data_IF_524969423055
#
_entry.id   IF_524969423055
#
_cell.length_a   1.000
_cell.length_b   1.000
_cell.length_c   1.000
_cell.angle_alpha   90.00
_cell.angle_beta   90.00
_cell.angle_gamma   90.00
#
_symmetry.space_group_name_H-M   'P 1'
#
loop_
_entity.id
_entity.type
_entity.pdbx_description
1 polymer ?
#
# COMPACT_ATOMS: atom_id res chain seq x y z
N UNK A 1 23.77 -30.24 -18.11
CA UNK A 1 22.93 -31.06 -16.83
C UNK A 1 22.83 -30.13 -15.52
N UNK A 2 24.43 -29.66 -14.95
CA UNK A 2 24.21 -28.84 -13.60
C UNK A 2 23.42 -27.19 -13.56
N UNK A 3 23.30 -26.59 -14.89
CA UNK A 3 22.45 -25.76 -14.81
C UNK A 3 21.19 -25.99 -14.66
N UNK A 4 20.42 -27.31 -15.31
CA UNK A 4 19.38 -27.39 -15.26
C UNK A 4 18.87 -27.79 -14.29
N UNK A 5 19.46 -28.18 -13.27
CA UNK A 5 19.49 -28.69 -12.14
C UNK A 5 18.93 -27.57 -11.04
N UNK A 6 20.09 -26.35 -10.97
CA UNK A 6 20.49 -25.33 -10.72
C UNK A 6 18.96 -24.33 -11.15
N UNK A 7 18.53 -24.61 -11.96
CA UNK A 7 17.34 -23.68 -12.52
C UNK A 7 15.82 -24.26 -12.05
N UNK A 8 16.20 -25.62 -11.65
CA UNK A 8 15.12 -26.58 -11.28
C UNK A 8 14.94 -25.89 -9.75
N UNK A 9 16.41 -25.98 -8.73
CA UNK A 9 15.87 -25.88 -7.40
C UNK A 9 15.55 -23.95 -6.96
N UNK A 10 15.28 -23.47 -8.47
CA UNK A 10 14.91 -21.40 -7.99
C UNK A 10 13.72 -21.85 -8.02
N UNK A 11 13.43 -20.81 -6.76
CA UNK A 11 11.96 -20.61 -6.54
C UNK A 11 11.32 -19.89 -7.63
N UNK A 12 10.31 -19.87 -8.15
CA UNK A 12 9.56 -19.18 -9.11
C UNK A 12 9.02 -17.90 -9.02
N UNK A 13 9.40 -17.33 -9.85
CA UNK A 13 8.69 -15.60 -9.97
C UNK A 13 7.33 -15.48 -10.04
N UNK A 14 6.91 -14.67 -9.31
CA UNK A 14 5.29 -14.39 -9.02
C UNK A 14 5.10 -12.60 -9.74
N UNK A 15 4.29 -12.10 -10.12
CA UNK A 15 4.27 -10.71 -10.19
C UNK A 15 3.81 -10.30 -9.05
N UNK A 16 2.63 -10.69 -8.59
CA UNK A 16 2.56 -9.88 -6.78
C UNK A 16 3.82 -10.57 -6.06
N UNK A 17 4.29 -9.47 -5.85
CA UNK A 17 5.46 -9.10 -4.88
C UNK A 17 5.18 -10.35 -3.42
N UNK A 18 3.89 -10.31 -2.73
CA UNK A 18 3.51 -10.73 -1.41
C UNK A 18 3.77 -12.34 -1.52
N UNK A 19 3.00 -12.97 -2.93
CA UNK A 19 2.90 -14.55 -3.47
C UNK A 19 4.76 -14.70 -3.88
N UNK A 20 5.26 -14.22 -4.28
CA UNK A 20 6.13 -13.92 -4.36
C UNK A 20 7.69 -14.25 -3.26
N UNK A 21 7.18 -13.58 -2.45
CA UNK A 21 7.72 -13.19 -0.80
C UNK A 21 7.51 -14.89 -0.74
N UNK A 22 6.28 -15.11 -0.23
CA UNK A 22 6.02 -16.65 0.48
C UNK A 22 6.22 -17.58 -0.58
N UNK A 23 6.23 -17.87 -1.65
CA UNK A 23 6.86 -18.88 -3.10
C UNK A 23 8.14 -18.76 -2.56
N UNK A 24 9.03 -18.24 -2.26
CA UNK A 24 10.11 -18.08 -2.17
C UNK A 24 11.27 -18.59 -0.34
N UNK A 25 9.86 -18.21 0.42
CA UNK A 25 10.19 -19.06 1.76
C UNK A 25 9.35 -20.14 1.73
N UNK A 26 8.86 -21.00 0.86
CA UNK A 26 8.51 -22.18 1.10
C UNK A 26 9.42 -22.74 0.04
N UNK A 27 9.60 -22.79 -1.01
CA UNK A 27 10.57 -23.31 -1.51
C UNK A 27 11.91 -23.51 -0.60
N UNK A 28 12.21 -22.42 -0.41
CA UNK A 28 13.85 -22.92 0.51
C UNK A 28 13.52 -23.79 1.61
N UNK A 29 12.25 -23.74 2.56
CA UNK A 29 11.56 -24.51 3.63
C UNK A 29 11.75 -26.29 2.93
N UNK A 30 11.00 -25.97 1.91
CA UNK A 30 10.38 -27.36 1.10
C UNK A 30 12.38 -28.50 1.05
N UNK A 31 13.12 -27.27 0.56
CA UNK A 31 14.71 -27.60 0.17
C UNK A 31 15.53 -27.95 1.48
N UNK A 32 15.33 -26.97 3.10
CA UNK A 32 15.54 -27.34 3.74
C UNK A 32 15.24 -28.60 4.66
N UNK A 33 13.76 -28.55 4.29
CA UNK A 33 12.98 -30.48 4.70
C UNK A 33 13.44 -31.43 3.95
N UNK A 34 13.91 -31.49 2.77
CA UNK A 34 14.20 -32.30 1.74
C UNK A 34 15.40 -32.82 2.18
N UNK A 35 16.41 -31.88 2.92
CA UNK A 35 17.98 -32.16 2.76
C UNK A 35 17.53 -32.97 4.57
N UNK A 36 17.05 -32.36 5.24
CA UNK A 36 16.88 -33.41 6.39
C UNK A 36 16.49 -34.54 6.10
N UNK A 37 15.09 -34.79 5.35
CA UNK A 37 14.95 -36.09 5.24
C UNK A 37 15.90 -37.20 4.54
N UNK A 38 17.07 -36.18 3.74
CA UNK A 38 18.39 -37.00 3.73
C UNK A 38 19.26 -37.15 4.90
N UNK A 39 19.24 -36.78 5.52
CA UNK A 39 20.43 -36.92 6.92
C UNK A 39 19.35 -37.51 8.06
N UNK A 40 18.32 -37.52 7.95
CA UNK A 40 17.76 -38.65 8.58
C UNK A 40 17.64 -39.74 8.45
N UNK A 41 17.74 -40.54 6.95
CA UNK A 41 18.08 -41.88 6.42
C UNK A 41 19.21 -41.93 6.88
N UNK A 42 20.11 -41.27 6.17
CA UNK A 42 21.41 -41.48 6.56
C UNK A 42 21.77 -42.24 7.93
N UNK A 43 21.06 -41.01 9.15
CA UNK A 43 20.72 -41.82 10.56
C UNK A 43 20.22 -42.86 10.80
N UNK A 44 18.92 -43.36 10.13
CA UNK A 44 18.26 -44.85 10.08
C UNK A 44 18.76 -46.07 9.90
N UNK A 45 19.69 -45.47 8.74
CA UNK A 45 20.93 -46.35 7.80
C UNK A 45 22.15 -46.97 8.97
N UNK A 46 22.03 -46.48 9.63
CA UNK A 46 23.29 -46.55 11.31
C UNK A 46 22.94 -46.85 12.26
N UNK A 47 21.04 -46.90 12.51
CA UNK A 47 20.36 -47.69 13.51
C UNK A 47 20.52 -48.76 13.38
N UNK A 48 19.19 -49.31 14.65
CA UNK A 48 19.00 -50.84 14.51
C UNK A 48 17.88 -51.49 14.04
N UNK A 49 17.94 -52.75 13.47
CA UNK A 49 17.36 -53.07 11.93
C UNK A 49 16.23 -53.62 12.32
N UNK A 50 15.50 -53.63 13.47
CA UNK A 50 13.85 -54.02 13.56
C UNK A 50 12.91 -52.81 13.63
N UNK A 51 12.81 -51.58 13.10
CA UNK A 51 12.10 -50.46 12.34
C UNK A 51 12.52 -50.10 11.60
N UNK A 52 13.56 -50.35 10.70
CA UNK A 52 14.44 -49.65 9.74
C UNK A 52 12.96 -49.61 8.56
N UNK A 53 12.47 -50.70 8.13
CA UNK A 53 11.84 -50.67 7.25
C UNK A 53 10.97 -50.03 7.03
N UNK A 54 9.59 -49.65 7.87
CA UNK A 54 8.46 -48.95 7.95
C UNK A 54 8.93 -47.31 7.77
N UNK A 55 10.39 -47.13 8.62
CA UNK A 55 10.62 -45.32 8.67
C UNK A 55 11.53 -45.23 7.28
N UNK A 56 12.06 -46.05 6.72
CA UNK A 56 12.44 -45.62 5.79
C UNK A 56 11.53 -45.49 4.66
N UNK A 57 10.18 -46.37 4.33
CA UNK A 57 8.75 -46.31 3.30
C UNK A 57 8.49 -44.81 3.72
N UNK A 58 8.48 -44.37 5.01
CA UNK A 58 7.76 -43.09 5.88
C UNK A 58 8.77 -41.63 5.22
N UNK A 59 9.96 -42.04 5.20
CA UNK A 59 11.00 -41.08 4.20
C UNK A 59 10.71 -41.25 2.93
N UNK A 60 11.01 -41.85 2.14
CA UNK A 60 10.74 -42.33 0.95
C UNK A 60 9.38 -41.54 0.29
N UNK A 61 8.20 -41.56 1.34
CA UNK A 61 7.56 -41.07 0.48
C UNK A 61 6.74 -39.69 0.93
N UNK A 62 7.47 -39.27 2.59
CA UNK A 62 7.52 -37.90 2.40
C UNK A 62 8.12 -37.19 1.71
N UNK A 63 9.80 -37.54 0.98
CA UNK A 63 10.59 -36.76 -0.16
C UNK A 63 9.97 -37.07 -1.45
N UNK A 64 9.05 -37.83 -1.54
CA UNK A 64 8.23 -37.90 -2.72
C UNK A 64 7.01 -36.62 -2.87
N UNK A 65 6.32 -36.54 -1.58
CA UNK A 65 5.10 -35.63 -1.35
C UNK A 65 5.93 -34.14 -1.33
N UNK A 66 7.31 -34.10 -0.75
CA UNK A 66 8.48 -32.50 -0.77
C UNK A 66 9.05 -32.28 -2.31
N UNK A 67 9.04 -33.48 -3.20
CA UNK A 67 9.38 -33.16 -4.34
C UNK A 67 8.10 -33.02 -5.04
N UNK A 68 6.46 -33.31 -4.94
CA UNK A 68 5.48 -33.20 -5.61
C UNK A 68 5.03 -31.73 -5.27
N UNK A 69 5.43 -31.48 -4.11
CA UNK A 69 4.82 -30.20 -3.24
C UNK A 69 5.67 -28.97 -3.98
N UNK A 70 7.22 -29.28 -4.74
CA UNK A 70 7.92 -28.45 -5.39
C UNK A 70 7.53 -28.23 -6.51
N UNK A 71 6.67 -28.88 -7.41
CA UNK A 71 6.49 -29.20 -8.43
C UNK A 71 4.49 -28.16 -8.52
N UNK A 72 3.69 -28.50 -7.74
CA UNK A 72 2.57 -28.01 -7.34
C UNK A 72 2.56 -26.48 -7.14
N UNK A 73 4.07 -26.05 -6.22
CA UNK A 73 4.92 -24.49 -5.69
C UNK A 73 4.58 -23.93 -7.50
N UNK A 74 5.38 -24.85 -8.27
CA UNK A 74 5.33 -24.12 -9.74
C UNK A 74 4.29 -23.39 -10.24
N UNK A 75 3.32 -24.42 -10.05
CA UNK A 75 1.98 -24.14 -10.88
C UNK A 75 1.01 -23.26 -10.43
N UNK A 76 1.58 -21.98 -9.16
CA UNK A 76 1.17 -21.27 -8.75
C UNK A 76 0.59 -20.89 -7.66
N UNK A 77 0.29 -22.52 -7.08
CA UNK A 77 -0.66 -23.24 -6.36
C UNK A 77 0.08 -22.60 -4.53
N UNK A 78 0.81 -21.83 -4.52
CA UNK A 78 1.33 -21.36 -3.19
C UNK A 78 0.83 -21.55 -1.84
N UNK A 79 -0.53 -21.18 -1.60
CA UNK A 79 -1.23 -21.41 -0.52
C UNK A 79 -1.68 -22.37 -0.35
N UNK A 80 -2.23 -23.67 -1.25
CA UNK A 80 -2.62 -25.30 -0.94
C UNK A 80 -1.26 -25.79 -0.38
N UNK A 81 -0.06 -25.54 -1.37
CA UNK A 81 0.86 -26.20 -1.18
C UNK A 81 1.35 -25.67 0.48
N UNK A 82 1.00 -24.76 0.44
CA UNK A 82 1.50 -24.09 2.15
C UNK A 82 0.66 -25.02 3.41
N UNK A 83 -0.57 -24.98 3.11
CA UNK A 83 -1.60 -26.01 3.94
C UNK A 83 -1.33 -27.39 4.00
N UNK A 84 -1.25 -28.09 2.71
CA UNK A 84 -0.77 -29.37 2.11
C UNK A 84 0.27 -29.78 2.74
N UNK A 85 1.33 -28.94 2.73
CA UNK A 85 2.79 -29.52 3.39
C UNK A 85 3.00 -29.23 5.16
N UNK A 86 2.12 -28.50 5.46
CA UNK A 86 1.49 -28.25 7.27
C UNK A 86 0.48 -29.73 7.77
N UNK A 87 -0.28 -29.87 6.85
CA UNK A 87 -1.19 -31.33 7.25
C UNK A 87 -0.57 -32.55 7.38
N UNK A 88 0.71 -32.65 6.56
CA UNK A 88 1.21 -34.05 6.08
C UNK A 88 2.37 -33.79 7.21
N UNK A 89 3.16 -33.24 7.06
CA UNK A 89 3.64 -33.16 8.10
C UNK A 89 3.91 -33.28 9.78
N UNK A 90 2.13 -32.96 9.74
CA UNK A 90 1.29 -33.35 11.38
C UNK A 90 0.90 -34.34 11.59
N UNK A 91 0.65 -35.19 10.22
CA UNK A 91 0.15 -36.41 10.40
C UNK A 91 1.38 -37.30 10.25
N UNK A 92 2.63 -37.16 9.99
CA UNK A 92 4.15 -38.01 9.70
C UNK A 92 4.40 -38.00 11.20
N UNK A 93 4.48 -36.64 12.06
CA UNK A 93 4.94 -36.62 13.26
C UNK A 93 3.98 -37.26 13.94
N UNK A 94 2.44 -37.13 14.09
CA UNK A 94 1.90 -37.92 14.79
C UNK A 94 1.54 -39.13 14.71
N UNK A 95 1.81 -39.78 13.51
CA UNK A 95 2.62 -41.34 13.26
C UNK A 95 3.59 -41.73 13.59
N UNK A 96 4.63 -41.14 13.33
CA UNK A 96 5.85 -40.96 14.18
C UNK A 96 6.16 -41.70 15.81
N UNK A 97 5.41 -40.39 16.58
CA UNK A 97 4.89 -40.55 17.93
C UNK A 97 4.20 -41.75 18.19
N UNK A 98 3.07 -42.44 17.41
CA UNK A 98 2.52 -43.62 17.93
C UNK A 98 3.05 -44.42 17.29
N UNK A 99 3.98 -44.64 16.54
CA UNK A 99 5.04 -45.85 15.72
C UNK A 99 6.25 -46.10 16.45
N UNK A 100 6.54 -45.31 17.70
CA UNK A 100 8.27 -45.10 18.58
C UNK A 100 7.26 -45.16 19.66
N UNK A 101 5.88 -45.32 19.63
CA UNK A 101 5.10 -45.38 21.41
C UNK A 101 5.17 -45.22 22.44
N UNK A 102 6.05 -43.79 22.51
CA UNK A 102 6.30 -43.03 23.24
C UNK A 102 6.11 -41.32 23.30
N UNK A 103 5.17 -40.47 24.22
CA UNK A 103 6.07 -38.91 23.67
C UNK A 103 7.34 -38.49 23.75
N UNK A 104 7.82 -38.70 25.27
CA UNK A 104 9.13 -38.57 25.21
C UNK A 104 10.26 -37.99 24.08
N UNK A 105 9.53 -39.30 23.02
CA UNK A 105 10.68 -39.09 21.75
C UNK A 105 11.01 -38.11 21.21
N UNK A 106 12.30 -37.62 20.30
CA UNK A 106 12.86 -36.52 19.66
C UNK A 106 12.08 -36.07 19.07
N UNK A 107 11.24 -37.08 18.22
CA UNK A 107 9.92 -36.70 16.67
C UNK A 107 8.97 -35.82 17.45
N UNK A 108 8.86 -35.88 19.06
CA UNK A 108 7.77 -34.62 19.47
C UNK A 108 8.04 -33.33 19.51
N UNK A 109 9.17 -32.93 19.76
CA UNK A 109 10.22 -31.98 19.78
C UNK A 109 9.86 -30.99 17.98
N UNK A 110 9.65 -32.15 17.14
CA UNK A 110 9.44 -31.73 15.59
C UNK A 110 7.67 -31.09 15.43
N UNK A 111 6.69 -30.88 16.30
CA UNK A 111 5.81 -30.49 16.50
C UNK A 111 5.99 -28.52 16.62
N UNK A 112 7.52 -28.18 17.31
CA UNK A 112 7.61 -26.82 17.63
C UNK A 112 7.92 -26.37 15.69
N UNK A 113 8.81 -27.55 15.09
CA UNK A 113 8.86 -27.33 13.85
C UNK A 113 7.58 -26.44 13.06
N UNK A 114 6.95 -27.47 13.10
CA UNK A 114 5.36 -27.71 12.76
C UNK A 114 4.36 -26.29 13.05
N UNK A 115 5.00 -25.64 14.02
CA UNK A 115 3.83 -24.22 14.94
C UNK A 115 4.94 -23.54 14.18
N UNK A 116 6.04 -23.37 13.80
CA UNK A 116 6.84 -22.58 13.48
C UNK A 116 6.35 -22.08 12.06
N UNK A 117 6.57 -23.44 11.55
CA UNK A 117 6.13 -23.41 9.82
C UNK A 117 4.21 -22.92 9.19
N UNK A 118 3.44 -23.29 10.27
CA UNK A 118 1.96 -22.79 10.46
C UNK A 118 2.00 -21.26 10.46
N UNK A 119 2.72 -20.56 11.26
CA UNK A 119 3.04 -19.25 11.69
C UNK A 119 3.57 -18.94 10.42
N UNK A 120 4.63 -18.90 9.40
CA UNK A 120 5.07 -18.53 8.57
C UNK A 120 4.41 -18.83 7.02
N UNK A 121 3.62 -19.65 7.16
CA UNK A 121 3.21 -19.91 5.67
C UNK A 121 1.63 -20.44 5.48
N UNK A 122 0.57 -20.07 6.51
CA UNK A 122 -0.90 -19.97 6.39
C UNK A 122 -0.84 -19.10 6.72
N UNK A 123 -0.83 -18.06 8.61
CA UNK A 123 -1.45 -16.94 8.80
C UNK A 123 -1.33 -17.30 10.21
N UNK A 124 -1.42 -16.17 11.10
CA UNK A 124 -1.70 -16.42 12.05
C UNK A 124 -2.45 -17.12 13.15
N UNK A 125 -3.64 -16.80 12.65
CA UNK A 125 -5.29 -17.55 13.10
C UNK A 125 -5.02 -18.93 12.59
N UNK A 126 -4.23 -18.96 11.84
CA UNK A 126 -4.63 -20.74 11.48
C UNK A 126 -3.26 -21.25 12.66
N UNK A 127 -1.85 -20.64 13.00
CA UNK A 127 -1.48 -21.15 13.81
C UNK A 127 -1.52 -20.69 15.04
N UNK A 128 -2.91 -20.40 16.08
CA UNK A 128 -3.34 -20.64 17.03
C UNK A 128 -4.84 -21.92 17.05
N UNK A 129 -5.20 -22.27 15.61
CA UNK A 129 -6.10 -23.10 15.40
C UNK A 129 -4.87 -24.63 15.11
N UNK A 130 -3.84 -24.91 14.39
CA UNK A 130 -2.87 -25.79 14.94
C UNK A 130 -2.12 -25.93 16.40
N UNK A 131 -2.19 -25.36 17.28
CA UNK A 131 -1.45 -24.81 18.83
C UNK A 131 -2.46 -25.86 19.50
N UNK A 132 -4.27 -25.43 19.66
CA UNK A 132 -5.14 -26.31 20.05
C UNK A 132 -5.10 -28.07 19.36
N UNK A 133 -4.58 -28.34 18.00
CA UNK A 133 -4.73 -29.49 17.28
C UNK A 133 -3.54 -30.27 17.97
N UNK A 134 -2.18 -29.45 18.17
CA UNK A 134 -1.07 -30.00 18.33
C UNK A 134 -1.40 -30.20 20.31
N UNK A 135 -1.85 -29.41 20.67
CA UNK A 135 -1.62 -29.53 22.45
C UNK A 135 -3.26 -30.46 22.35
N UNK A 136 -4.16 -30.93 21.79
CA UNK A 136 -5.03 -31.62 22.21
C UNK A 136 -4.48 -33.22 21.78
N UNK A 137 -3.66 -33.14 20.32
CA UNK A 137 -3.44 -34.71 20.11
C UNK A 137 -2.25 -35.44 21.01
N UNK A 138 -0.95 -33.96 21.56
CA UNK A 138 -0.35 -34.28 22.80
C UNK A 138 -0.96 -34.64 24.05
N UNK A 139 -2.21 -34.23 24.53
CA UNK A 139 -3.47 -34.75 25.70
C UNK A 139 -3.48 -36.12 25.21
N UNK A 140 -4.22 -36.62 23.89
CA UNK A 140 -4.69 -37.27 23.36
C UNK A 140 -3.57 -38.75 23.48
N UNK A 141 -2.45 -38.67 22.73
CA UNK A 141 -1.39 -39.54 22.79
C UNK A 141 -0.30 -39.87 24.31
N UNK A 142 -0.41 -38.36 25.19
CA UNK A 142 -0.04 -39.30 26.83
C UNK A 142 -1.18 -39.85 27.09
N UNK A 143 -2.67 -39.51 27.32
CA UNK A 143 -3.47 -40.41 27.89
C UNK A 143 -3.34 -41.75 27.11
N UNK A 144 -2.69 -42.00 25.53
CA UNK A 144 -3.19 -43.30 25.19
C UNK A 144 -1.92 -43.76 25.80
N UNK A 145 -0.36 -43.21 25.84
CA UNK A 145 0.43 -43.72 26.75
C UNK A 145 0.18 -44.73 28.18
N UNK A 146 -0.46 -43.80 28.87
CA UNK A 146 -0.73 -44.16 30.36
C UNK A 146 -1.41 -45.61 30.20
N UNK A 147 -2.46 -45.41 29.21
CA UNK A 147 -3.45 -46.69 29.22
C UNK A 147 -2.72 -47.37 28.05
N UNK A 148 -1.09 -47.70 27.78
CA UNK A 148 -0.86 -48.67 27.13
C UNK A 148 -1.17 -49.18 25.56
N UNK A 149 -2.47 -48.04 24.95
CA UNK A 149 -2.71 -48.32 24.03
C UNK A 149 -2.09 -47.83 22.45
N UNK A 150 -0.46 -47.26 23.02
CA UNK A 150 0.20 -46.89 21.88
C UNK A 150 0.99 -48.31 21.28
N UNK A 151 1.66 -47.88 19.87
CA UNK A 151 2.21 -49.38 19.31
C UNK A 151 3.16 -49.66 19.97
N UNK A 152 3.66 -50.53 20.43
CA UNK A 152 5.23 -50.90 21.41
C UNK A 152 5.10 -50.24 22.29
N UNK A 153 4.61 -50.44 23.32
CA UNK A 153 5.45 -50.03 24.74
C UNK A 153 6.58 -50.06 24.91
N UNK A 154 8.25 -49.75 24.13
CA UNK A 154 9.25 -50.12 24.48
C UNK A 154 9.64 -49.70 25.83
N UNK A 155 10.36 -50.24 26.46
CA UNK A 155 11.30 -49.85 27.49
C UNK A 155 12.34 -48.83 26.80
N UNK A 156 12.47 -47.80 27.62
CA UNK A 156 13.43 -46.80 26.84
C UNK A 156 14.74 -47.44 26.70
N UNK A 157 15.20 -47.62 25.20
CA UNK A 157 16.54 -47.94 24.91
C UNK A 157 17.39 -46.59 25.28
N UNK A 158 18.43 -47.31 26.05
CA UNK A 158 19.73 -46.25 26.22
C UNK A 158 19.87 -45.42 25.50
N UNK A 159 19.78 -43.92 25.36
CA UNK A 159 20.11 -42.70 24.60
C UNK A 159 21.36 -43.24 23.58
N UNK A 160 21.20 -43.43 21.98
CA UNK A 160 21.74 -42.98 20.94
C UNK A 160 22.05 -42.69 19.95
N UNK A 161 23.58 -42.49 19.64
CA UNK A 161 23.91 -41.56 19.11
C UNK A 161 22.88 -41.27 17.98
N UNK A 162 21.77 -41.97 17.34
CA UNK A 162 21.41 -41.90 16.54
C UNK A 162 20.37 -40.51 17.15
N UNK A 163 19.66 -40.69 18.50
CA UNK A 163 18.79 -39.86 19.13
C UNK A 163 19.59 -38.32 19.01
N UNK A 164 21.01 -38.10 19.48
CA UNK A 164 21.41 -37.01 19.41
C UNK A 164 21.69 -36.56 17.97
N UNK A 165 21.93 -37.29 16.74
CA UNK A 165 21.81 -36.63 15.48
C UNK A 165 20.26 -36.21 14.82
N UNK A 166 19.13 -36.82 15.69
CA UNK A 166 17.91 -35.96 15.05
C UNK A 166 17.94 -34.58 16.15
N UNK A 167 18.51 -34.45 17.28
CA UNK A 167 18.00 -33.48 18.36
C UNK A 167 19.02 -32.66 17.28
N UNK A 168 19.92 -32.95 17.07
CA UNK A 168 20.66 -31.42 16.27
C UNK A 168 20.12 -31.49 14.97
N UNK A 169 19.79 -32.05 14.22
CA UNK A 169 19.06 -32.05 12.83
C UNK A 169 18.22 -31.23 12.84
N UNK A 170 17.08 -31.35 14.21
CA UNK A 170 16.11 -31.02 14.61
C UNK A 170 16.21 -29.65 15.14
N UNK A 171 17.17 -29.29 15.86
CA UNK A 171 17.56 -27.96 16.13
C UNK A 171 18.28 -26.94 14.85
N UNK A 172 19.05 -27.47 13.97
CA UNK A 172 19.16 -26.76 12.88
C UNK A 172 18.39 -26.18 12.06
N UNK A 173 17.19 -27.29 11.80
CA UNK A 173 16.25 -26.70 11.00
C UNK A 173 15.24 -25.74 11.75
N UNK A 174 14.81 -25.91 13.23
CA UNK A 174 14.56 -24.60 13.48
C UNK A 174 15.58 -23.53 13.84
N UNK A 175 16.63 -23.87 13.90
CA UNK A 175 17.35 -22.55 13.31
C UNK A 175 17.14 -21.46 11.99
N UNK A 176 17.54 -22.80 11.10
CA UNK A 176 17.30 -22.15 9.37
C UNK A 176 15.43 -21.43 9.06
N UNK A 177 14.74 -22.08 10.25
CA UNK A 177 13.40 -21.64 10.12
C UNK A 177 13.37 -19.50 10.46
N UNK A 178 13.61 -19.79 11.91
CA UNK A 178 14.20 -18.71 12.91
C UNK A 178 14.87 -17.83 12.16
N UNK A 179 15.87 -18.10 11.50
CA UNK A 179 16.54 -16.87 10.75
C UNK A 179 15.81 -16.66 9.14
N UNK A 180 15.08 -17.61 8.76
CA UNK A 180 14.42 -17.17 7.72
C UNK A 180 13.01 -16.01 7.77
N UNK A 181 12.71 -16.56 9.15
CA UNK A 181 11.21 -15.47 9.60
C UNK A 181 12.03 -14.42 10.01
N UNK A 182 13.47 -14.13 10.76
CA UNK A 182 13.51 -12.67 10.90
C UNK A 182 14.16 -11.91 9.59
N UNK A 183 14.91 -12.53 8.81
CA UNK A 183 15.12 -12.22 7.37
C UNK A 183 13.96 -11.42 6.82
N UNK A 184 12.57 -11.99 6.98
CA UNK A 184 10.79 -11.74 6.02
C UNK A 184 10.75 -10.70 7.26
N UNK A 185 10.72 -10.39 8.31
CA UNK A 185 10.27 -9.09 9.49
C UNK A 185 11.34 -8.88 9.23
N UNK A 186 12.13 -8.93 8.53
CA UNK A 186 13.48 -7.01 8.70
C UNK A 186 13.06 -6.65 6.80
N UNK A 187 12.94 -7.45 6.53
CA UNK A 187 12.67 -6.90 4.61
C UNK A 187 11.26 -6.12 4.81
N UNK A 188 9.86 -6.89 5.66
CA UNK A 188 8.73 -6.18 5.41
C UNK A 188 9.27 -4.76 6.31
N UNK A 189 9.91 -4.72 7.42
CA UNK A 189 10.00 -3.32 8.31
C UNK A 189 10.58 -2.49 7.32
N UNK A 190 12.11 -3.29 6.77
CA UNK A 190 12.49 -2.12 5.79
C UNK A 190 12.04 -1.33 4.45
N UNK A 191 11.13 -2.20 4.11
CA UNK A 191 10.08 -1.83 2.89
C UNK A 191 9.24 -0.73 3.47
N UNK A 192 8.30 -1.08 4.41
CA UNK A 192 7.71 -0.04 5.13
C UNK A 192 8.15 0.95 5.89
N UNK A 193 9.51 0.82 6.36
CA UNK A 193 10.33 2.06 6.56
C UNK A 193 10.47 3.05 4.71
N UNK A 194 11.05 2.88 4.24
CA UNK A 194 11.19 3.17 2.37
C UNK A 194 9.91 3.79 2.70
N UNK A 195 8.62 2.95 2.36
CA UNK A 195 7.19 3.68 2.06
C UNK A 195 6.84 4.76 2.70
N UNK A 196 7.27 4.68 3.97
CA UNK A 196 7.06 6.38 4.81
C UNK A 196 7.65 7.29 4.72
N UNK A 197 8.92 7.10 4.47
CA UNK A 197 9.83 7.73 3.97
C UNK A 197 9.41 8.66 2.50
N UNK A 198 9.14 7.91 1.72
CA UNK A 198 8.77 8.34 0.47
C UNK A 198 7.39 8.97 0.55
N UNK A 199 6.16 8.80 0.94
CA UNK A 199 4.91 9.36 1.48
C UNK A 199 5.42 10.72 2.20
N UNK A 200 6.51 10.52 3.70
CA UNK A 200 6.36 11.80 3.98
C UNK A 200 7.25 12.93 2.69
N UNK A 201 8.01 12.46 2.28
CA UNK A 201 8.73 13.51 0.78
C UNK A 201 7.53 13.85 -0.38
N UNK A 202 6.57 12.38 -0.29
CA UNK A 202 5.61 13.52 -1.10
C UNK A 202 4.82 14.11 -0.57
N UNK A 203 4.19 14.14 0.36
CA UNK A 203 3.38 15.33 0.91
C UNK A 203 4.10 16.32 1.67
N UNK A 204 5.18 16.74 1.79
CA UNK A 204 6.23 17.76 1.50
C UNK A 204 6.32 18.45 0.05
N UNK A 205 6.37 17.45 -0.79
CA UNK A 205 6.27 18.12 -2.11
C UNK A 205 4.70 19.00 -2.39
N UNK A 206 3.93 18.04 -2.02
CA UNK A 206 2.24 18.42 -2.05
C UNK A 206 2.07 19.73 -1.45
N UNK A 207 2.46 19.84 -0.15
CA UNK A 207 2.43 20.79 0.82
C UNK A 207 3.02 22.05 0.13
N UNK A 208 4.11 22.20 -0.36
CA UNK A 208 5.11 22.80 -1.11
C UNK A 208 4.15 23.35 -1.91
N UNK A 209 3.66 22.51 -3.04
CA UNK A 209 2.56 22.77 -4.36
C UNK A 209 1.45 23.85 -3.90
N UNK A 210 0.68 23.32 -2.68
CA UNK A 210 0.05 23.83 -2.49
C UNK A 210 0.28 25.54 -1.87
N UNK A 211 1.18 25.56 -1.72
CA UNK A 211 1.57 27.16 -1.14
C UNK A 211 1.90 28.00 -2.12
N UNK A 212 2.82 27.49 -3.38
CA UNK A 212 2.63 28.31 -4.56
C UNK A 212 1.54 28.44 -4.97
N UNK A 213 1.05 27.37 -5.02
CA UNK A 213 -0.78 27.33 -5.47
C UNK A 213 -1.31 28.64 -5.01
N UNK A 214 -1.25 28.89 -3.71
CA UNK A 214 -1.91 29.72 -2.99
C UNK A 214 -1.68 31.03 -3.24
N UNK A 215 -0.41 31.43 -3.24
CA UNK A 215 0.60 32.69 -3.74
C UNK A 215 0.07 32.83 -5.08
N UNK A 216 -0.20 32.08 -6.35
CA UNK A 216 -0.04 32.45 -7.03
C UNK A 216 -1.93 32.87 -7.84
N UNK A 217 -2.74 32.02 -6.86
CA UNK A 217 -4.36 32.39 -6.78
C UNK A 217 -4.19 33.97 -6.33
N UNK A 218 -3.54 33.84 -5.27
CA UNK A 218 -3.44 35.58 -4.98
C UNK A 218 -2.92 36.54 -5.83
N UNK A 219 -1.71 36.77 -6.03
CA UNK A 219 -1.47 37.38 -7.51
C UNK A 219 -2.57 37.53 -8.53
N UNK A 220 -2.96 36.53 -8.57
CA UNK A 220 -3.79 36.86 -10.10
C UNK A 220 -5.37 37.60 -9.68
N UNK A 221 -5.91 37.13 -8.78
CA UNK A 221 -6.97 37.83 -7.62
C UNK A 221 -6.38 38.84 -7.77
N UNK A 222 -5.45 39.56 -6.98
CA UNK A 222 -4.94 41.11 -7.18
C UNK A 222 -5.01 41.83 -8.49
N UNK A 223 -4.22 40.62 -9.39
CA UNK A 223 -3.95 41.64 -10.78
C UNK A 223 -5.72 41.76 -11.35
N UNK A 224 -6.72 40.88 -11.65
CA UNK A 224 -7.92 40.99 -11.87
C UNK A 224 -8.76 41.90 -11.29
N UNK A 225 -8.79 42.24 -10.21
CA UNK A 225 -9.00 43.21 -9.09
C UNK A 225 -8.61 44.34 -9.43
N UNK A 226 -7.35 44.76 -9.80
CA UNK A 226 -6.88 46.35 -10.61
C UNK A 226 -6.98 46.28 -11.95
N UNK A 227 -6.96 45.24 -12.70
CA UNK A 227 -7.44 45.20 -14.21
C UNK A 227 -9.18 45.80 -14.25
N UNK A 228 -10.13 45.31 -13.20
CA UNK A 228 -11.28 45.56 -13.17
C UNK A 228 -11.74 46.80 -12.55
N UNK A 229 -10.90 47.56 -12.00
CA UNK A 229 -10.53 48.70 -11.29
C UNK A 229 -10.03 49.99 -12.23
N UNK A 230 -9.08 49.24 -13.26
CA UNK A 230 -8.82 50.04 -14.52
C UNK A 230 -9.67 50.52 -15.61
N UNK A 231 -10.77 49.14 -15.87
CA UNK A 231 -11.35 48.64 -16.79
C UNK A 231 -12.83 50.10 -16.35
N UNK A 232 -13.09 49.90 -15.06
CA UNK A 232 -14.10 50.44 -14.50
C UNK A 232 -13.78 52.10 -14.89
N UNK A 233 -12.51 52.66 -14.55
CA UNK A 233 -12.17 54.13 -14.18
C UNK A 233 -12.04 54.62 -15.60
N UNK A 234 -11.50 53.57 -16.69
CA UNK A 234 -11.61 54.22 -18.48
C UNK A 234 -12.58 53.76 -18.64
N UNK A 235 -13.71 53.33 -18.52
CA UNK A 235 -15.51 53.61 -18.85
C UNK A 235 -15.93 54.67 -18.30
N UNK A 236 -15.81 55.26 -16.93
CA UNK A 236 -15.93 56.24 -16.23
C UNK A 236 -15.72 57.64 -17.13
N UNK A 237 -14.29 57.36 -17.19
CA UNK A 237 -13.81 58.39 -17.97
C UNK A 237 -14.73 58.23 -19.68
N UNK A 238 -14.47 57.42 -20.33
CA UNK A 238 -15.64 57.14 -21.85
C UNK A 238 -16.85 57.63 -22.21
N UNK A 239 -17.58 57.40 -20.60
CA UNK A 239 -18.70 58.31 -20.61
C UNK A 239 -19.06 59.50 -20.26
N UNK A 240 -17.95 60.05 -19.59
CA UNK A 240 -17.75 61.65 -19.45
C UNK A 240 -17.57 62.40 -20.76
N UNK A 241 -16.36 61.71 -21.58
CA UNK A 241 -16.15 62.19 -22.70
C UNK A 241 -17.33 61.93 -23.83
N UNK A 242 -18.00 61.28 -23.83
CA UNK A 242 -19.43 60.89 -25.02
C UNK A 242 -20.30 62.15 -24.43
N UNK A 243 -20.80 62.14 -22.92
CA UNK A 243 -21.22 63.23 -22.47
C UNK A 243 -21.29 64.59 -22.85
N UNK A 244 -19.88 64.82 -22.53
CA UNK A 244 -19.65 66.26 -23.50
C UNK A 244 -19.59 66.47 -24.78
N UNK A 245 -19.01 65.53 -25.21
CA UNK A 245 -19.52 65.00 -27.05
C UNK A 245 -21.14 65.72 -27.49
N UNK A 246 -21.47 64.69 -26.96
CA UNK A 246 -23.27 64.90 -27.18
C UNK A 246 -23.58 66.67 -26.82
N UNK A 247 -23.49 66.71 -26.01
CA UNK A 247 -24.06 68.19 -25.24
C UNK A 247 -23.19 69.16 -25.90
N UNK A 248 -21.97 69.30 -26.69
CA UNK A 248 -21.21 70.14 -27.50
C UNK A 248 -22.22 69.93 -28.94
N UNK A 249 -22.45 69.02 -29.47
CA UNK A 249 -23.02 68.94 -30.99
C UNK A 249 -24.56 69.38 -30.91
N UNK A 250 -25.08 69.20 -29.96
CA UNK A 250 -26.82 69.90 -29.70
C UNK A 250 -26.30 71.36 -29.18
N UNK A 251 -25.32 71.91 -28.57
CA UNK A 251 -25.01 73.22 -28.45
C UNK A 251 -24.65 73.77 -29.99
N UNK A 252 -23.70 72.96 -30.69
CA UNK A 252 -23.76 73.48 -32.14
C UNK A 252 -24.69 73.17 -32.88
N UNK A 253 -25.51 72.87 -32.77
CA UNK A 253 -26.86 72.71 -33.90
C UNK A 253 -27.45 73.43 -33.06
N UNK A 254 -27.95 74.06 -32.06
CA UNK A 254 -28.70 74.99 -31.38
C UNK A 254 -28.77 76.64 -32.03
N UNK A 255 -27.07 76.94 -31.71
CA UNK A 255 -26.17 77.62 -32.38
C UNK A 255 -26.31 78.40 -34.23
N UNK A 256 -26.63 77.02 -35.01
CA UNK A 256 -26.56 77.09 -36.40
C UNK A 256 -27.95 77.98 -37.21
N UNK A 257 -27.33 78.88 -37.66
CA UNK A 257 -28.73 79.85 -38.53
C UNK A 257 -28.23 81.29 -38.02
N UNK A 258 -28.99 81.84 -38.24
CA UNK A 258 -29.36 83.22 -38.50
C UNK A 258 -30.43 83.53 -37.84
N UNK A 259 -30.05 83.50 -36.58
CA UNK A 259 -31.27 84.14 -35.32
C UNK A 259 -30.70 85.29 -34.34
N UNK A 260 -31.84 85.95 -33.99
CA UNK A 260 -31.14 87.34 -33.36
C UNK A 260 -30.89 87.10 -32.15
N UNK A 261 -30.29 87.95 -31.38
CA UNK A 261 -29.49 87.46 -30.18
C UNK A 261 -30.03 87.07 -29.06
N UNK A 262 -31.50 87.41 -28.89
CA UNK A 262 -32.26 87.39 -27.79
C UNK A 262 -33.28 85.97 -27.80
N UNK A 263 -33.34 85.53 -29.10
CA UNK A 263 -33.84 83.86 -29.59
C UNK A 263 -32.91 83.13 -29.21
N UNK A 264 -31.67 83.16 -30.03
CA UNK A 264 -30.25 82.40 -29.33
C UNK A 264 -30.22 82.12 -28.10
N UNK A 265 -30.38 83.32 -27.64
CA UNK A 265 -29.76 83.57 -25.87
C UNK A 265 -30.92 82.24 -25.10
N UNK A 266 -32.65 82.47 -25.35
CA UNK A 266 -32.99 81.35 -25.06
C UNK A 266 -32.67 80.26 -25.47
N UNK A 267 -33.22 79.90 -26.61
CA UNK A 267 -32.34 78.48 -27.19
C UNK A 267 -31.23 77.93 -26.72
N UNK A 268 -30.34 78.29 -26.18
CA UNK A 268 -29.18 78.09 -25.63
C UNK A 268 -29.37 77.45 -24.08
N UNK A 269 -30.09 78.84 -23.74
CA UNK A 269 -30.28 78.84 -22.08
C UNK A 269 -31.47 77.21 -21.96
N UNK A 270 -32.62 77.00 -22.91
CA UNK A 270 -33.47 75.97 -22.67
C UNK A 270 -32.74 74.80 -22.85
N UNK A 271 -31.77 74.52 -23.98
CA UNK A 271 -31.39 73.42 -24.18
C UNK A 271 -30.13 72.67 -23.21
N UNK A 272 -29.32 73.97 -22.53
CA UNK A 272 -28.44 73.82 -21.36
C UNK A 272 -29.36 73.44 -20.17
N UNK A 273 -30.59 74.40 -19.84
CA UNK A 273 -31.56 73.59 -18.53
C UNK A 273 -32.01 72.47 -19.11
N UNK A 274 -32.78 72.10 -20.07
CA UNK A 274 -32.82 70.69 -20.49
C UNK A 274 -31.76 69.32 -20.62
N UNK A 275 -30.39 69.66 -21.03
CA UNK A 275 -29.38 68.80 -20.91
C UNK A 275 -28.78 68.58 -19.89
N UNK A 276 -28.60 69.87 -18.81
CA UNK A 276 -27.85 69.48 -17.43
C UNK A 276 -29.20 69.21 -16.52
N UNK A 277 -30.75 69.14 -16.69
CA UNK A 277 -31.44 68.65 -15.66
C UNK A 277 -31.97 69.73 -15.08
N UNK A 278 -31.29 70.98 -15.18
CA UNK A 278 -31.02 72.26 -14.32
C UNK A 278 -32.60 72.86 -14.68
N UNK A 279 -33.26 73.39 -13.11
CA UNK A 279 -34.70 73.94 -13.01
C UNK A 279 -34.58 75.57 -13.29
N UNK A 280 -33.41 76.03 -13.30
CA UNK A 280 -33.31 77.64 -13.50
C UNK A 280 -32.06 77.72 -13.89
N UNK A 281 -31.69 78.82 -15.38
CA UNK A 281 -30.79 79.17 -15.87
C UNK A 281 -31.00 80.90 -16.04
N UNK A 282 -29.72 81.55 -15.95
CA UNK A 282 -29.85 82.67 -16.84
C UNK A 282 -28.65 83.28 -17.52
N UNK A 283 -28.63 83.91 -18.96
CA UNK A 283 -27.56 84.06 -19.82
C UNK A 283 -28.07 85.98 -19.63
N UNK A 284 -26.87 86.51 -19.36
CA UNK A 284 -26.29 87.61 -19.65
C UNK A 284 -25.89 87.96 -20.88
N UNK A 285 -26.33 88.97 -21.39
CA UNK A 285 -25.63 89.85 -22.54
C UNK A 285 -24.89 90.92 -22.18
N UNK A 286 -23.73 91.28 -22.50
CA UNK A 286 -23.24 92.89 -22.18
C UNK A 286 -22.96 93.89 -23.85
N UNK A 287 -24.12 94.35 -23.34
CA UNK A 287 -24.41 95.94 -24.29
C UNK A 287 -23.89 97.30 -23.62
N UNK A 288 -22.97 98.18 -24.55
CA UNK A 288 -22.01 98.80 -23.88
C UNK A 288 -21.85 99.28 -22.40
N UNK A 289 -21.75 98.21 -21.78
CA UNK A 289 -21.40 98.15 -20.62
C UNK A 289 -22.32 97.74 -19.75
N UNK A 290 -23.34 97.40 -19.89
CA UNK A 290 -24.93 96.71 -19.07
C UNK A 290 -24.71 95.58 -19.17
N UNK A 291 -24.74 94.90 -18.27
CA UNK A 291 -25.40 93.30 -18.39
C UNK A 291 -26.86 93.69 -18.45
N UNK A 292 -27.56 92.96 -19.59
CA UNK A 292 -28.94 92.55 -19.71
C UNK A 292 -29.25 91.09 -19.35
N UNK A 293 -30.03 90.97 -19.01
CA UNK A 293 -31.02 89.32 -19.16
C UNK A 293 -31.38 88.88 -20.46
N UNK A 294 -30.70 87.92 -21.16
CA UNK A 294 -30.86 87.91 -22.45
C UNK A 294 -31.58 86.49 -22.59
N UNK A 295 -31.86 85.51 -21.61
CA UNK A 295 -32.84 83.98 -21.56
C UNK A 295 -32.32 83.36 -20.13
#
# INVERSE_FOLDING_TARGET
MLNTVRDWLRAPTFEDAALHLVARLLNTILLTLLGSCVVFTITLLIGNETTLNLWLWMMFFMSLFLGGLLVVLRYGYVRLASVLLVIVVYGVVTLGIYTTGTINSPVTATYFILLLLSTLLINGRMTFLMTIIVGGTLAGLMRAEQGGMLWHVREYPPVTFADWLVWITSFFVVCALLILANQVINSTLQQATTTSVELAKSNKALATIQESLEDLVEERTQAAEEAMRQSEAAQRAMERQVWLSIGLAQLAETIRGEQDSQTLAQNVMRMLCDYLESSVGCLFLMEDGVLSVAG
#
